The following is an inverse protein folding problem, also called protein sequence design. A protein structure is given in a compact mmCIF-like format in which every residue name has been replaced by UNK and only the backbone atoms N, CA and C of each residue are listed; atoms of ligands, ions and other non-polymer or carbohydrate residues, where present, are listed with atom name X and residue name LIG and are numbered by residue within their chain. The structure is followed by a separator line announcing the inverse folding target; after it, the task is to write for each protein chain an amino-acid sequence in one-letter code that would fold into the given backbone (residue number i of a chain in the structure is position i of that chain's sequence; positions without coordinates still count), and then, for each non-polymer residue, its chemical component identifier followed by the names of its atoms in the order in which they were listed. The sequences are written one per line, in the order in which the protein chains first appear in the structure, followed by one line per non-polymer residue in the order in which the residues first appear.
data_IF_248228184313
#
_entry.id   IF_248228184313
#
_cell.length_a   1.000
_cell.length_b   1.000
_cell.length_c   1.000
_cell.angle_alpha   90.00
_cell.angle_beta   90.00
_cell.angle_gamma   90.00
#
_symmetry.space_group_name_H-M   'P 1'
#
loop_
_entity.id
_entity.type
_entity.pdbx_description
1 polymer ?
#
# COMPACT_ATOMS: atom_id res chain seq x y z
N UNK A 1 -33.07 -17.39 -5.06
CA UNK A 1 -32.20 -18.07 -4.33
C UNK A 1 -30.89 -17.63 -4.88
N UNK A 2 -30.12 -16.67 -4.51
CA UNK A 2 -28.67 -16.72 -5.24
C UNK A 2 -28.01 -17.37 -4.52
N UNK A 3 -27.34 -17.81 -5.35
CA UNK A 3 -26.34 -19.37 -4.73
C UNK A 3 -25.31 -18.19 -4.73
N UNK A 4 -24.46 -17.93 -3.64
CA UNK A 4 -23.08 -17.05 -3.08
C UNK A 4 -21.94 -18.20 -3.90
N UNK A 5 -21.76 -17.89 -4.52
CA UNK A 5 -20.41 -18.77 -5.60
C UNK A 5 -19.36 -18.37 -4.41
N UNK A 6 -19.02 -19.88 -3.67
CA UNK A 6 -18.25 -20.31 -2.69
C UNK A 6 -16.59 -20.27 -3.38
N UNK A 7 -16.21 -18.96 -3.00
CA UNK A 7 -14.88 -19.39 -3.50
C UNK A 7 -13.90 -20.41 -3.25
N UNK A 8 -13.25 -21.12 -3.94
CA UNK A 8 -12.64 -22.22 -3.36
C UNK A 8 -10.54 -21.65 -3.37
N UNK A 9 -10.94 -20.24 -3.60
CA UNK A 9 -9.63 -20.07 -3.63
C UNK A 9 -9.03 -19.34 -2.76
N UNK A 10 -8.11 -19.11 -1.51
CA UNK A 10 -7.72 -18.29 -0.76
C UNK A 10 -6.94 -16.97 -1.42
N UNK A 11 -7.00 -16.12 -1.33
CA UNK A 11 -6.34 -15.45 -2.12
C UNK A 11 -5.01 -14.92 -1.05
N UNK A 12 -4.01 -14.57 -1.87
CA UNK A 12 -2.46 -14.29 -1.34
C UNK A 12 -2.78 -12.79 0.19
N UNK A 13 -3.62 -11.78 -0.05
CA UNK A 13 -4.04 -11.20 0.86
C UNK A 13 -4.11 -11.41 1.78
N UNK A 14 -5.55 -12.41 1.65
CA UNK A 14 -6.45 -12.92 2.62
C UNK A 14 -5.85 -13.85 3.30
N UNK A 15 -4.90 -14.52 2.47
CA UNK A 15 -3.65 -15.53 3.29
C UNK A 15 -2.70 -14.91 4.21
N UNK A 16 -2.23 -13.52 4.34
CA UNK A 16 -1.17 -13.26 5.25
C UNK A 16 -2.33 -12.05 6.09
N UNK A 17 -3.25 -11.50 5.97
CA UNK A 17 -4.24 -11.06 6.85
C UNK A 17 -4.37 -12.27 7.78
N UNK A 18 -4.80 -13.25 7.53
CA UNK A 18 -5.03 -14.40 8.42
C UNK A 18 -3.53 -14.90 8.99
N UNK A 19 -2.23 -14.68 8.48
CA UNK A 19 -1.07 -14.98 9.39
C UNK A 19 -0.89 -13.98 10.19
N UNK A 20 -1.14 -12.51 10.28
CA UNK A 20 -1.02 -11.97 10.77
C UNK A 20 -1.38 -11.14 11.54
N UNK A 21 -2.94 -11.66 12.04
CA UNK A 21 -3.98 -11.13 13.00
C UNK A 21 -3.43 -11.97 13.98
N UNK A 22 -3.82 -11.18 15.12
CA UNK A 22 -3.44 -11.73 16.49
C UNK A 22 -4.26 -12.09 16.87
N UNK A 23 -4.14 -13.05 17.52
CA UNK A 23 -5.26 -14.13 18.12
C UNK A 23 -4.67 -14.64 19.49
N UNK A 24 -5.42 -15.31 20.18
CA UNK A 24 -5.53 -16.05 21.34
C UNK A 24 -4.41 -17.03 21.82
N UNK A 25 -4.60 -17.47 20.64
CA UNK A 25 -3.58 -19.09 20.18
C UNK A 25 -1.77 -18.28 20.04
N UNK A 26 -0.94 -19.44 20.97
CA UNK A 26 0.52 -18.73 20.33
C UNK A 26 0.52 -18.80 19.00
N UNK A 27 1.73 -17.85 18.44
CA UNK A 27 2.02 -17.87 17.15
C UNK A 27 3.56 -17.45 17.19
N UNK A 28 4.27 -18.27 16.86
CA UNK A 28 5.64 -18.17 16.66
C UNK A 28 6.28 -17.54 15.66
N UNK A 29 5.66 -17.00 14.73
CA UNK A 29 5.62 -15.86 14.21
C UNK A 29 5.46 -14.38 14.82
N UNK A 30 4.94 -14.03 16.20
CA UNK A 30 5.11 -12.54 16.60
C UNK A 30 6.50 -12.86 17.36
N UNK A 31 6.88 -13.89 18.03
CA UNK A 31 8.29 -13.67 18.28
C UNK A 31 9.15 -13.59 17.58
N UNK A 32 8.88 -13.69 16.41
CA UNK A 32 10.54 -13.68 15.71
C UNK A 32 11.10 -12.25 15.17
N UNK A 33 10.79 -11.27 16.37
CA UNK A 33 11.64 -9.87 16.85
C UNK A 33 11.60 -9.07 15.52
N UNK A 34 13.06 -9.04 14.83
CA UNK A 34 13.63 -8.33 13.18
C UNK A 34 12.84 -9.48 12.18
N UNK A 35 13.17 -10.87 12.66
CA UNK A 35 12.68 -11.66 11.62
C UNK A 35 11.45 -11.42 11.24
N UNK A 36 10.37 -11.45 12.22
CA UNK A 36 8.80 -10.89 12.16
C UNK A 36 8.73 -9.90 11.29
N UNK A 37 9.92 -8.33 11.49
CA UNK A 37 9.69 -7.69 10.38
C UNK A 37 9.53 -7.69 9.23
N UNK A 38 11.16 -8.17 8.88
CA UNK A 38 11.15 -9.00 7.78
C UNK A 38 10.12 -9.56 7.05
N UNK A 39 9.20 -10.47 7.94
CA UNK A 39 8.06 -11.44 7.39
C UNK A 39 7.05 -10.28 6.88
N UNK A 40 7.15 -9.48 7.54
CA UNK A 40 5.73 -8.88 7.02
C UNK A 40 5.71 -8.21 6.09
N UNK A 41 6.78 -7.29 6.03
CA UNK A 41 7.70 -6.46 4.98
C UNK A 41 7.32 -7.74 3.38
N UNK A 42 8.06 -8.64 3.33
CA UNK A 42 8.06 -9.69 2.43
C UNK A 42 6.83 -9.97 2.33
N UNK A 43 5.94 -10.24 2.87
CA UNK A 43 4.59 -10.31 2.77
C UNK A 43 3.75 -9.61 2.09
N UNK A 44 3.97 -8.07 2.09
CA UNK A 44 3.63 -7.01 2.06
C UNK A 44 3.99 -6.67 0.54
N UNK A 45 5.44 -6.68 0.37
CA UNK A 45 6.01 -7.13 -0.86
C UNK A 45 5.56 -7.95 -2.20
N UNK A 46 4.79 -9.32 -1.64
CA UNK A 46 4.08 -9.80 -2.44
C UNK A 46 3.02 -9.52 -2.93
N UNK A 47 1.90 -9.24 -1.63
CA UNK A 47 1.09 -8.64 -2.51
C UNK A 47 0.57 -8.12 -3.55
N UNK A 48 1.80 -6.78 -3.19
CA UNK A 48 1.96 -5.55 -4.07
C UNK A 48 2.33 -6.21 -5.64
N UNK A 49 3.53 -6.89 -6.01
CA UNK A 49 3.66 -7.79 -6.74
C UNK A 49 2.27 -8.24 -7.54
N UNK A 50 1.48 -8.53 -6.72
CA UNK A 50 0.36 -9.70 -7.37
C UNK A 50 -0.42 -8.42 -8.04
N UNK A 51 -0.46 -7.30 -7.09
CA UNK A 51 -1.01 -6.27 -8.02
C UNK A 51 -1.11 -5.61 -8.57
N UNK A 52 0.19 -5.53 -8.89
CA UNK A 52 0.89 -4.59 -10.13
C UNK A 52 0.52 -5.67 -11.31
N UNK A 53 0.99 -6.95 -11.35
CA UNK A 53 0.59 -8.27 -12.11
C UNK A 53 -0.63 -8.20 -12.66
N UNK A 54 -1.56 -8.02 -11.45
CA UNK A 54 -2.79 -7.94 -11.88
C UNK A 54 -2.78 -6.74 -12.93
N UNK A 55 -2.66 -5.74 -12.78
CA UNK A 55 -2.95 -4.21 -13.19
C UNK A 55 -2.03 -4.76 -14.60
N UNK A 56 -1.07 -5.20 -14.66
CA UNK A 56 -0.52 -5.20 -16.02
C UNK A 56 -1.24 -5.93 -17.13
N UNK A 57 -1.90 -7.51 -16.28
CA UNK A 57 -2.34 -8.02 -17.28
C UNK A 57 -3.80 -7.59 -17.75
N UNK A 58 -4.49 -6.96 -16.97
CA UNK A 58 -5.63 -6.16 -16.96
C UNK A 58 -5.74 -4.87 -17.82
N UNK A 59 -4.62 -4.27 -18.28
CA UNK A 59 -4.55 -2.72 -18.77
C UNK A 59 -5.95 -2.54 -19.23
N UNK A 60 -6.62 -3.81 -20.21
CA UNK A 60 -7.93 -3.40 -21.11
C UNK A 60 -9.15 -3.04 -20.16
N UNK A 61 -9.32 -3.62 -19.13
CA UNK A 61 -10.17 -3.47 -18.25
C UNK A 61 -10.81 -2.65 -17.26
N UNK A 62 -9.06 -2.16 -16.72
CA UNK A 62 -8.68 -0.73 -16.25
C UNK A 62 -9.35 0.09 -16.93
N UNK A 63 -9.94 1.46 -16.41
CA UNK A 63 -10.34 2.43 -17.06
C UNK A 63 -8.89 3.36 -16.88
N UNK A 64 -8.00 3.25 -17.85
CA UNK A 64 -6.99 3.98 -18.07
C UNK A 64 -7.33 5.47 -18.66
N UNK A 65 -8.11 5.78 -17.95
CA UNK A 65 -8.16 7.50 -18.82
C UNK A 65 -7.09 8.43 -18.61
N UNK A 66 -6.46 8.83 -19.82
CA UNK A 66 -5.07 9.25 -19.96
C UNK A 66 -4.14 8.85 -20.62
N UNK A 67 -4.48 7.98 -21.35
CA UNK A 67 -3.99 7.14 -22.71
C UNK A 67 -2.58 8.51 -23.01
N UNK A 68 -3.05 9.55 -23.08
CA UNK A 68 -2.68 10.94 -23.79
C UNK A 68 -1.46 11.38 -23.06
N UNK A 69 -1.24 11.45 -21.78
CA UNK A 69 0.10 11.64 -20.91
C UNK A 69 0.68 11.60 -21.53
N UNK A 70 0.08 9.76 -21.26
CA UNK A 70 1.24 8.82 -21.44
C UNK A 70 2.44 8.67 -22.84
N UNK A 71 1.15 9.11 -23.75
CA UNK A 71 1.94 9.24 -24.87
C UNK A 71 2.87 9.71 -24.92
N UNK A 72 2.94 11.19 -24.51
CA UNK A 72 3.14 12.06 -24.67
C UNK A 72 4.68 11.97 -23.73
N UNK A 73 4.64 11.89 -22.60
CA UNK A 73 5.56 10.76 -21.98
C UNK A 73 6.86 9.68 -22.82
N UNK A 74 5.80 8.91 -23.25
CA UNK A 74 6.63 7.99 -24.12
C UNK A 74 7.27 8.44 -25.54
N UNK A 75 6.49 9.67 -26.22
CA UNK A 75 7.39 10.49 -27.40
C UNK A 75 8.60 11.19 -27.03
N UNK A 76 8.66 11.95 -25.42
CA UNK A 76 9.52 12.13 -24.98
C UNK A 76 10.96 11.63 -24.70
N UNK A 77 10.50 10.09 -24.50
CA UNK A 77 11.54 9.22 -24.52
C UNK A 77 12.06 8.63 -25.17
N UNK A 78 11.49 8.37 -26.27
CA UNK A 78 11.96 8.29 -27.29
C UNK A 78 12.69 9.68 -28.09
N UNK A 79 12.26 10.82 -28.23
CA UNK A 79 12.81 11.83 -28.58
C UNK A 79 14.41 12.15 -28.16
N UNK A 80 14.77 11.34 -26.51
CA UNK A 80 15.94 11.39 -26.13
C UNK A 80 16.68 10.13 -25.81
N UNK A 81 16.15 9.21 -27.03
CA UNK A 81 16.87 8.50 -27.72
C UNK A 81 16.99 7.11 -26.22
N UNK A 82 16.10 7.01 -25.35
CA UNK A 82 15.60 6.32 -24.07
C UNK A 82 14.68 5.50 -24.91
N UNK A 83 14.99 4.06 -24.19
CA UNK A 83 14.13 3.02 -25.48
C UNK A 83 13.12 3.00 -24.05
N UNK A 84 11.96 2.90 -24.44
CA UNK A 84 10.88 2.96 -23.52
C UNK A 84 10.72 1.13 -22.98
N UNK A 85 10.07 1.10 -21.37
CA UNK A 85 9.78 -0.02 -21.59
C UNK A 85 8.33 -0.47 -21.46
N UNK A 86 7.59 -1.52 -20.85
CA UNK A 86 6.93 -1.62 -20.90
C UNK A 86 5.34 -0.80 -20.32
N UNK A 87 5.16 0.27 -21.11
CA UNK A 87 3.85 1.39 -20.30
C UNK A 87 3.01 0.71 -19.91
N UNK A 88 2.99 0.98 -18.28
CA UNK A 88 1.40 0.63 -17.49
C UNK A 88 0.88 1.56 -17.23
N UNK A 89 -0.46 1.85 -17.48
CA UNK A 89 -1.21 2.58 -16.47
C UNK A 89 -1.80 2.35 -15.32
N UNK A 90 -1.14 3.08 -14.21
CA UNK A 90 -1.86 2.59 -13.19
C UNK A 90 -3.12 2.90 -12.49
N UNK A 91 -4.27 2.70 -12.36
CA UNK A 91 -5.75 3.06 -12.11
C UNK A 91 -5.74 3.48 -10.89
N UNK A 92 -6.67 4.54 -10.58
CA UNK A 92 -7.08 5.54 -9.59
C UNK A 92 -7.18 5.05 -8.30
N UNK A 93 -7.40 3.72 -8.33
CA UNK A 93 -7.08 2.90 -7.10
C UNK A 93 -6.26 2.03 -6.62
N UNK A 94 -5.33 2.80 -7.09
CA UNK A 94 -3.83 2.37 -6.76
C UNK A 94 -2.83 3.73 -6.01
N UNK A 95 -2.86 3.34 -4.91
CA UNK A 95 -1.99 4.17 -3.64
C UNK A 95 -0.20 4.84 -4.43
N UNK A 96 -0.57 5.45 -4.68
CA UNK A 96 0.55 5.78 -5.24
C UNK A 96 0.66 6.35 -6.74
N UNK A 97 -0.62 6.16 -7.39
CA UNK A 97 -0.39 6.83 -8.55
C UNK A 97 -0.44 8.05 -8.73
N UNK A 98 0.11 8.70 -10.22
CA UNK A 98 0.30 9.85 -10.08
C UNK A 98 -1.28 10.81 -10.02
N UNK A 99 -2.47 9.73 -10.57
CA UNK A 99 -3.61 10.19 -10.41
C UNK A 99 -4.26 10.60 -9.01
N UNK A 100 -3.84 9.66 -7.78
CA UNK A 100 -4.20 9.40 -6.70
C UNK A 100 -3.28 10.80 -6.24
N UNK A 101 -2.05 10.99 -6.15
CA UNK A 101 -1.17 11.71 -6.08
C UNK A 101 -1.67 13.29 -6.22
N UNK A 102 -2.29 13.46 -7.71
CA UNK A 102 -3.30 14.77 -7.87
C UNK A 102 -4.21 14.94 -7.80
N UNK A 103 -4.94 14.06 -7.28
CA UNK A 103 -6.42 14.36 -6.16
C UNK A 103 -6.13 14.64 -5.38
N UNK A 104 -5.07 13.93 -3.95
CA UNK A 104 -4.71 14.86 -2.97
C UNK A 104 -4.00 16.12 -3.26
N UNK A 105 -3.29 16.70 -4.21
CA UNK A 105 -2.98 17.74 -4.04
C UNK A 105 -4.12 18.84 -4.53
N UNK A 106 -4.89 18.37 -5.35
CA UNK A 106 -6.15 19.47 -5.70
C UNK A 106 -6.65 19.26 -4.38
N UNK A 107 -7.40 18.47 -3.74
CA UNK A 107 -7.75 18.30 -1.83
C UNK A 107 -6.83 19.34 -1.02
N UNK A 108 -6.05 19.35 -0.83
CA UNK A 108 -5.08 20.38 -0.02
C UNK A 108 -4.89 21.46 -0.65
N UNK A 109 -5.18 22.07 -1.92
CA UNK A 109 -4.96 23.31 -2.22
C UNK A 109 -6.36 24.04 -2.16
N UNK A 110 -7.75 22.90 -2.42
CA UNK A 110 -9.22 23.47 -1.93
C UNK A 110 -9.33 23.73 -0.44
N UNK A 111 -8.85 22.78 0.48
CA UNK A 111 -8.14 23.31 1.74
C UNK A 111 -7.73 24.84 2.12
N UNK A 112 -6.37 25.07 1.54
CA UNK A 112 -5.97 25.83 1.74
C UNK A 112 -6.77 27.31 0.83
N UNK A 113 -7.38 27.24 -0.01
CA UNK A 113 -8.11 28.27 -1.01
C UNK A 113 -9.11 28.99 0.42
N UNK A 114 -9.74 27.62 0.72
CA UNK A 114 -10.86 27.83 1.89
C UNK A 114 -10.41 28.80 3.02
N UNK A 115 -9.31 27.98 3.67
CA UNK A 115 -9.27 28.21 5.27
C UNK A 115 -7.71 29.35 5.02
N UNK A 116 -6.95 29.44 4.24
CA UNK A 116 -5.63 29.85 3.66
C UNK A 116 -4.42 28.99 4.30
N UNK A 117 -3.17 29.61 4.09
CA UNK A 117 -1.94 28.87 4.67
C UNK A 117 -2.18 28.38 5.39
N UNK A 118 -1.68 26.75 5.96
CA UNK A 118 -1.24 26.41 7.29
C UNK A 118 -0.01 27.28 7.91
N UNK A 119 -0.54 27.32 9.35
CA UNK A 119 0.69 28.19 10.18
C UNK A 119 1.44 27.16 10.34
N UNK A 120 1.08 26.31 10.60
CA UNK A 120 1.56 24.94 11.68
C UNK A 120 1.53 23.69 11.26
N UNK A 121 3.33 22.48 11.13
CA UNK A 121 3.05 21.69 10.45
C UNK A 121 3.30 20.32 11.92
N UNK A 122 2.82 19.44 12.36
CA UNK A 122 2.57 19.17 13.17
C UNK A 122 2.82 17.55 12.92
N UNK A 123 3.73 16.89 13.73
CA UNK A 123 4.17 15.47 13.08
C UNK A 123 3.94 14.68 14.32
N UNK A 124 3.11 13.88 14.32
CA UNK A 124 2.93 12.86 15.55
C UNK A 124 3.73 11.87 15.71
N UNK A 125 4.39 11.48 16.61
CA UNK A 125 5.47 10.23 16.46
C UNK A 125 4.34 9.05 17.57
N UNK A 126 4.39 7.79 17.55
CA UNK A 126 4.12 6.95 18.72
C UNK A 126 5.64 6.96 19.58
N UNK A 127 4.85 7.46 20.93
CA UNK A 127 6.13 6.94 21.80
C UNK A 127 5.62 5.61 22.06
N UNK A 128 7.10 5.30 21.87
CA UNK A 128 7.55 3.20 22.22
C UNK A 128 6.88 3.07 23.81
N UNK A 129 7.30 3.84 25.05
CA UNK A 129 6.82 3.67 26.39
C UNK A 129 5.21 3.93 27.00
N UNK A 130 4.44 3.94 25.44
CA UNK A 130 2.84 4.35 26.06
C UNK A 130 2.16 2.59 26.12
N UNK A 131 1.04 3.55 27.06
CA UNK A 131 0.96 1.86 28.17
C UNK A 131 0.16 1.13 27.02
N UNK A 132 -0.31 1.33 26.13
CA UNK A 132 -1.10 0.89 25.30
C UNK A 132 -0.19 0.16 24.28
N UNK A 133 1.29 0.28 24.18
CA UNK A 133 2.31 -0.18 23.34
C UNK A 133 2.51 -1.26 24.64
N UNK A 134 2.89 -0.82 25.36
CA UNK A 134 3.82 -1.87 26.51
C UNK A 134 3.01 -3.30 26.80
N UNK A 135 1.88 -2.56 27.45
CA UNK A 135 0.73 -3.96 27.37
C UNK A 135 0.37 -4.49 26.42
N UNK A 136 0.96 -4.34 25.09
CA UNK A 136 0.47 -5.48 23.99
C UNK A 136 1.69 -6.10 23.75
N UNK A 137 3.10 -5.78 24.46
CA UNK A 137 4.42 -6.54 23.94
C UNK A 137 4.29 -7.77 24.68
N UNK A 138 4.87 -9.03 24.58
CA UNK A 138 5.37 -10.48 25.04
C UNK A 138 6.70 -10.01 25.67
N UNK A 139 6.73 -10.98 26.77
CA UNK A 139 8.03 -10.82 27.45
C UNK A 139 9.19 -10.45 26.88
N UNK A 140 9.67 -10.06 27.23
CA UNK A 140 11.29 -9.89 26.73
C UNK A 140 11.32 -9.19 25.04
N UNK A 141 9.85 -8.54 24.73
CA UNK A 141 9.67 -7.65 23.30
C UNK A 141 10.07 -6.41 23.75
N UNK A 142 10.65 -5.55 22.72
CA UNK A 142 10.60 -4.14 22.55
C UNK A 142 9.49 -3.49 21.77
N UNK A 143 9.34 -2.47 21.74
CA UNK A 143 8.20 -1.97 20.53
C UNK A 143 8.73 -1.73 19.22
N UNK A 144 10.23 -2.02 19.00
CA UNK A 144 10.91 -2.35 17.82
C UNK A 144 10.37 -3.52 17.57
N UNK A 145 10.34 -4.33 17.83
CA UNK A 145 10.03 -5.64 17.22
C UNK A 145 8.61 -6.16 17.15
N UNK A 146 8.13 -5.35 17.32
CA UNK A 146 6.67 -5.43 16.79
C UNK A 146 5.60 -4.29 16.19
N UNK A 147 5.49 -4.51 15.07
CA UNK A 147 4.70 -3.66 14.38
C UNK A 147 3.36 -3.72 14.14
N UNK A 148 2.72 -2.63 14.84
CA UNK A 148 1.43 -2.21 15.36
C UNK A 148 0.70 -2.19 13.67
#
# INVERSE_FOLDING_TARGET
EHATLVRNHVTLSQFYNYRLSVRQIFCSIFYGKKLFQQYAVNAYVKIEGQRLDFIRNNQNKLRSEQYDALREQVNNLRNNHVRPGRVVALPSTYAGSPRVLKEKLEDAMAVMKKYGKPDLFITFTCNPKWREVTENLFPGQTANDRLT
#
